data_IF_088207902679
#
_entry.id   IF_088207902679
#
_cell.length_a   1.000
_cell.length_b   1.000
_cell.length_c   1.000
_cell.angle_alpha   90.00
_cell.angle_beta   90.00
_cell.angle_gamma   90.00
#
_symmetry.space_group_name_H-M   'P 1'
#
loop_
_entity.id
_entity.type
_entity.pdbx_description
1 polymer ?
#
# COMPACT_ATOMS: atom_id res chain seq x y z
N UNK A 1 -11.48 -12.47 0.79
CA UNK A 1 -10.94 -13.32 -0.37
C UNK A 1 -10.22 -13.86 0.04
N UNK A 2 -9.06 -13.01 1.01
CA UNK A 2 -7.84 -14.08 1.12
C UNK A 2 -7.91 -15.38 2.86
N UNK A 3 -9.23 -15.51 2.95
CA UNK A 3 -9.95 -16.01 3.83
C UNK A 3 -9.47 -15.28 5.01
N UNK A 4 -9.52 -13.59 5.04
CA UNK A 4 -9.06 -12.88 6.64
C UNK A 4 -10.57 -12.78 6.67
N UNK A 5 -10.12 -11.83 8.03
CA UNK A 5 -11.15 -11.47 9.39
C UNK A 5 -10.76 -10.15 9.19
N UNK A 6 -11.84 -8.60 8.84
CA UNK A 6 -11.43 -7.24 9.40
C UNK A 6 -11.63 -7.83 11.20
N UNK A 7 -11.03 -6.86 11.76
CA UNK A 7 -11.54 -6.45 12.93
C UNK A 7 -12.73 -5.78 13.23
N UNK A 8 -13.48 -5.96 14.58
CA UNK A 8 -15.16 -5.16 14.46
C UNK A 8 -14.75 -3.62 14.75
N UNK A 9 -14.36 -2.93 14.44
CA UNK A 9 -13.44 -1.24 14.94
C UNK A 9 -15.06 -0.59 15.40
N UNK A 10 -15.82 -0.91 15.65
CA UNK A 10 -17.26 -0.75 16.23
C UNK A 10 -16.81 -0.64 17.90
N UNK A 11 -16.29 -1.51 18.15
CA UNK A 11 -16.00 -1.94 19.24
C UNK A 11 -14.81 -0.84 20.23
N UNK A 12 -15.09 -0.51 21.45
CA UNK A 12 -14.21 0.38 21.67
C UNK A 12 -12.69 -0.15 22.42
N UNK A 13 -12.96 -1.42 22.92
CA UNK A 13 -12.18 -2.41 23.35
C UNK A 13 -11.12 -2.91 22.01
N UNK A 14 -11.83 -2.79 20.71
CA UNK A 14 -10.55 -3.37 19.88
C UNK A 14 -10.08 -2.70 19.14
N UNK A 15 -10.47 -1.22 18.94
CA UNK A 15 -9.71 0.31 19.03
C UNK A 15 -8.70 0.27 20.16
N UNK A 16 -8.82 0.19 21.25
CA UNK A 16 -8.07 0.31 22.32
C UNK A 16 -6.92 -0.47 22.09
N UNK A 17 -7.35 -2.01 21.78
CA UNK A 17 -5.86 -2.70 21.61
C UNK A 17 -5.53 -2.51 20.40
N UNK A 18 -5.83 -2.24 19.45
CA UNK A 18 -4.90 -1.75 17.89
C UNK A 18 -4.27 -0.34 18.34
N UNK A 19 -4.95 0.69 18.91
CA UNK A 19 -3.72 2.44 19.25
C UNK A 19 -2.74 1.78 20.28
N UNK A 20 -3.01 0.75 21.30
CA UNK A 20 -2.14 -0.05 22.30
C UNK A 20 -0.91 -0.55 21.56
N UNK A 21 -1.60 -1.11 20.84
CA UNK A 21 -0.46 -1.95 19.88
C UNK A 21 0.37 -1.14 18.90
N UNK A 22 0.21 -0.21 17.99
CA UNK A 22 1.01 0.94 17.71
C UNK A 22 1.85 1.83 18.75
N UNK A 23 1.31 2.01 19.85
CA UNK A 23 2.30 3.01 20.75
C UNK A 23 3.25 1.98 21.27
N UNK A 24 2.96 0.80 21.55
CA UNK A 24 3.69 -0.58 22.11
C UNK A 24 5.28 -0.65 20.83
N UNK A 25 4.92 -0.47 19.57
CA UNK A 25 5.89 -1.10 18.95
C UNK A 25 7.09 0.48 18.42
N UNK A 26 6.25 1.50 18.90
CA UNK A 26 6.81 3.17 19.10
C UNK A 26 7.78 2.87 19.60
N UNK A 27 7.28 2.99 21.26
CA UNK A 27 7.71 3.35 22.87
C UNK A 27 8.83 2.30 22.92
N UNK A 28 8.58 0.55 22.69
CA UNK A 28 9.42 -0.62 23.44
C UNK A 28 10.42 -0.94 22.54
N UNK A 29 10.05 -1.00 20.96
CA UNK A 29 11.05 -1.23 19.96
C UNK A 29 11.48 0.05 19.14
N UNK A 30 11.01 0.98 19.05
CA UNK A 30 11.49 2.14 19.00
C UNK A 30 11.54 1.94 17.00
N UNK A 31 10.38 1.92 16.53
CA UNK A 31 9.93 1.79 15.52
C UNK A 31 9.82 2.86 14.92
N UNK A 32 10.32 3.16 13.38
CA UNK A 32 10.02 4.66 12.96
C UNK A 32 8.92 4.94 11.97
N UNK A 33 8.02 4.20 12.31
CA UNK A 33 6.79 4.16 11.76
C UNK A 33 6.18 2.72 11.19
N UNK A 34 4.84 2.79 10.16
CA UNK A 34 4.04 1.50 10.02
C UNK A 34 3.69 1.77 8.80
N UNK A 35 4.34 0.76 8.14
CA UNK A 35 2.93 0.42 6.29
C UNK A 35 1.56 -0.50 7.85
N UNK A 36 0.19 0.04 7.22
CA UNK A 36 -1.10 -0.30 7.33
C UNK A 36 -1.19 -1.42 5.79
N UNK A 37 -1.30 -2.77 5.95
CA UNK A 37 -1.39 -3.40 4.94
C UNK A 37 -3.54 -3.87 4.86
N UNK A 38 -3.32 -3.95 3.72
CA UNK A 38 -5.03 -4.35 3.49
C UNK A 38 -5.71 -3.09 3.80
N UNK A 39 -5.82 -2.19 3.89
CA UNK A 39 -6.54 -0.62 4.13
C UNK A 39 -7.69 -0.85 2.82
N UNK A 40 -7.86 -1.36 1.91
CA UNK A 40 -9.22 -1.25 0.88
C UNK A 40 -10.01 -1.97 2.10
N UNK A 41 -9.51 -2.99 2.36
CA UNK A 41 -10.67 -4.15 3.02
C UNK A 41 -11.33 -3.91 4.31
N UNK A 42 -10.48 -2.70 5.15
CA UNK A 42 -10.79 -2.08 6.53
C UNK A 42 -11.84 -0.62 6.30
N UNK A 43 -11.86 -0.25 4.70
CA UNK A 43 -12.20 1.15 4.38
C UNK A 43 -13.85 0.78 3.82
N UNK A 44 -14.47 -0.84 3.39
CA UNK A 44 -15.61 -0.68 3.56
C UNK A 44 -16.19 -2.02 3.65
N UNK A 45 -17.49 -2.00 4.14
CA UNK A 45 -18.38 -3.19 4.59
C UNK A 45 -18.14 -4.28 3.19
N UNK A 46 -18.05 -3.86 2.07
CA UNK A 46 -17.79 -4.66 0.78
C UNK A 46 -16.32 -5.45 0.91
N UNK A 47 -15.53 -4.97 1.57
CA UNK A 47 -13.94 -4.81 1.90
C UNK A 47 -13.11 -4.45 0.20
N UNK A 48 -14.13 -4.11 -0.58
CA UNK A 48 -13.48 -3.75 -2.30
C UNK A 48 -13.84 -4.41 -2.49
N UNK A 49 -14.77 -5.84 -2.51
CA UNK A 49 -14.60 -6.38 -3.40
C UNK A 49 -15.96 -6.35 -4.23
N UNK A 50 -16.02 -6.43 -5.83
CA UNK A 50 -17.06 -6.13 -6.96
C UNK A 50 -17.13 -4.65 -6.67
N UNK A 51 -16.89 -4.14 -6.59
CA UNK A 51 -16.84 -2.24 -6.79
C UNK A 51 -16.08 -1.66 -7.53
N UNK A 52 -16.69 -1.10 -8.29
CA UNK A 52 -15.97 0.18 -9.29
C UNK A 52 -15.75 1.62 -9.17
N UNK A 53 -14.62 2.04 -8.43
CA UNK A 53 -14.58 3.55 -8.47
C UNK A 53 -14.30 4.24 -9.28
N UNK A 54 -15.76 4.77 -10.01
CA UNK A 54 -15.12 5.58 -11.47
C UNK A 54 -14.81 6.97 -11.45
N UNK A 55 -16.08 7.30 -10.14
CA UNK A 55 -15.80 8.87 -10.07
C UNK A 55 -15.63 9.16 -8.63
N UNK A 56 -15.99 10.26 -7.99
CA UNK A 56 -15.45 10.68 -6.18
C UNK A 56 -16.97 10.29 -5.74
N UNK A 57 -17.98 10.04 -6.44
CA UNK A 57 -19.33 9.93 -5.91
C UNK A 57 -19.14 8.35 -5.06
N UNK A 58 -18.93 7.25 -5.81
CA UNK A 58 -18.62 6.21 -5.25
C UNK A 58 -17.68 5.78 -4.25
N UNK A 59 -16.80 6.79 -3.85
CA UNK A 59 -16.12 6.79 -2.30
C UNK A 59 -16.89 7.24 -1.22
N UNK A 60 -17.89 7.56 -1.84
CA UNK A 60 -18.60 8.30 -0.37
C UNK A 60 -20.51 8.06 -0.12
N UNK A 61 -20.72 6.58 -1.01
CA UNK A 61 -22.10 6.48 -1.31
C UNK A 61 -22.78 5.87 -0.04
N UNK A 62 -21.81 5.84 1.35
CA UNK A 62 -22.29 5.14 2.49
C UNK A 62 -22.24 3.89 2.83
N UNK A 63 -21.31 3.13 1.82
CA UNK A 63 -20.58 1.78 1.29
C UNK A 63 -19.62 1.45 2.71
N UNK A 64 -18.80 3.04 3.30
CA UNK A 64 -17.44 2.81 3.69
C UNK A 64 -18.03 2.34 4.93
N UNK A 65 -17.00 2.01 6.08
CA UNK A 65 -16.54 1.89 7.25
C UNK A 65 -16.18 2.75 8.32
N UNK A 66 -17.24 3.90 8.51
CA UNK A 66 -17.20 4.95 9.80
C UNK A 66 -16.09 4.81 10.88
N UNK A 67 -16.12 3.44 11.04
CA UNK A 67 -15.66 2.92 12.48
C UNK A 67 -14.28 2.58 12.06
N UNK A 68 -14.00 2.51 10.76
CA UNK A 68 -12.54 1.51 10.30
C UNK A 68 -12.06 2.78 9.75
N UNK A 69 -12.00 3.69 9.49
CA UNK A 69 -11.96 5.10 9.09
C UNK A 69 -11.71 5.84 10.15
N UNK A 70 -12.50 6.26 11.59
CA UNK A 70 -12.24 6.82 12.66
C UNK A 70 -11.17 5.77 12.80
N UNK A 71 -10.78 4.76 13.17
CA UNK A 71 -9.71 3.91 13.93
C UNK A 71 -8.59 4.33 13.06
N UNK A 72 -8.21 4.20 11.71
CA UNK A 72 -6.97 4.82 10.94
C UNK A 72 -6.53 6.51 11.26
N UNK A 73 -7.58 6.75 11.23
CA UNK A 73 -7.52 8.39 11.76
C UNK A 73 -6.83 8.74 13.04
N UNK A 74 -7.40 8.17 13.85
CA UNK A 74 -7.15 7.76 15.64
C UNK A 74 -5.54 7.15 15.63
N UNK A 75 -5.37 5.89 14.58
CA UNK A 75 -3.60 5.53 14.42
C UNK A 75 -2.80 6.56 13.86
N UNK A 76 -3.17 7.10 12.80
CA UNK A 76 -1.91 8.19 12.78
C UNK A 76 -1.89 9.58 13.69
N UNK A 77 -3.12 9.79 14.42
CA UNK A 77 -2.72 10.80 14.89
C UNK A 77 -1.75 10.76 16.21
N UNK A 78 -2.16 9.63 16.93
CA UNK A 78 -1.12 8.97 18.12
C UNK A 78 -0.05 8.76 17.46
N UNK A 79 0.13 7.89 16.51
CA UNK A 79 1.65 7.72 15.85
C UNK A 79 2.92 8.85 16.08
N UNK A 80 2.00 10.27 15.50
CA UNK A 80 2.60 11.18 15.25
C UNK A 80 2.36 11.81 17.22
N UNK A 81 1.47 11.63 17.57
CA UNK A 81 1.64 12.20 18.97
C UNK A 81 2.65 11.41 19.49
N UNK A 82 2.54 10.31 20.02
CA UNK A 82 4.01 9.63 20.59
C UNK A 82 5.80 9.58 19.62
N UNK A 83 5.31 9.69 18.08
CA UNK A 83 6.48 10.18 17.58
C UNK A 83 6.53 10.89 16.42
N UNK A 84 6.76 12.25 16.36
CA UNK A 84 6.58 13.16 15.14
C UNK A 84 7.14 13.00 14.03
N UNK A 85 8.18 12.03 14.47
CA UNK A 85 9.03 11.74 12.77
C UNK A 85 8.71 10.53 12.55
N UNK A 86 7.84 9.56 12.93
CA UNK A 86 7.35 8.56 12.53
C UNK A 86 6.88 8.83 10.89
N UNK A 87 6.60 7.53 10.16
CA UNK A 87 6.05 7.40 9.23
C UNK A 87 4.82 6.50 8.81
N UNK A 88 3.58 6.77 8.59
CA UNK A 88 2.70 6.09 8.00
C UNK A 88 2.14 5.95 6.59
N UNK A 89 2.13 4.60 6.12
CA UNK A 89 2.00 4.28 5.02
C UNK A 89 0.69 3.46 5.00
N UNK A 90 -0.19 4.01 3.88
CA UNK A 90 -1.66 2.71 3.60
C UNK A 90 -0.70 2.08 2.36
N UNK A 91 -1.31 1.09 2.25
CA UNK A 91 -1.87 0.10 1.04
C UNK A 91 -2.85 0.07 1.27
N UNK A 92 -3.76 0.76 -0.33
CA UNK A 92 -5.11 0.99 -0.37
C UNK A 92 -5.00 0.96 -2.15
N UNK A 93 -5.80 0.44 -2.46
CA UNK A 93 -5.78 0.08 -4.26
C UNK A 93 -7.29 1.22 -4.62
N UNK A 94 -8.20 1.06 -4.32
CA UNK A 94 -9.00 1.80 -4.46
C UNK A 94 -9.04 2.98 -5.26
N UNK A 95 -8.06 3.87 -4.50
CA UNK A 95 -7.96 5.00 -5.07
C UNK A 95 -8.83 6.07 -3.84
N UNK A 96 -8.85 5.86 -2.84
CA UNK A 96 -9.78 6.65 -2.04
C UNK A 96 -9.06 7.91 -1.36
N UNK A 97 -9.96 8.91 -2.18
CA UNK A 97 -9.21 10.48 -2.08
C UNK A 97 -9.17 10.81 -0.47
N UNK A 98 -8.17 11.59 0.19
CA UNK A 98 -7.50 12.53 0.72
C UNK A 98 -7.01 11.62 1.95
N UNK A 99 -6.54 9.92 1.39
CA UNK A 99 -5.92 8.82 2.25
C UNK A 99 -4.86 9.08 3.01
N UNK A 100 -3.92 10.26 2.20
CA UNK A 100 -2.64 10.49 2.38
C UNK A 100 -2.60 12.26 2.68
N UNK A 101 -3.85 12.94 2.80
CA UNK A 101 -4.20 14.27 3.12
C UNK A 101 -3.97 14.36 4.67
N UNK A 102 -3.61 15.90 4.71
CA UNK A 102 -3.72 15.88 6.29
C UNK A 102 -4.90 16.35 7.18
N UNK A 103 -5.14 16.44 8.38
CA UNK A 103 -6.04 16.43 9.11
C UNK A 103 -7.02 17.61 8.51
N UNK A 104 -6.00 18.66 8.73
CA UNK A 104 -6.57 19.88 8.44
C UNK A 104 -6.98 20.37 6.89
N UNK A 105 -6.95 19.41 6.28
CA UNK A 105 -7.26 19.44 4.66
C UNK A 105 -8.58 18.28 4.74
N UNK A 106 -8.98 17.73 5.44
CA UNK A 106 -10.24 16.76 6.24
C UNK A 106 -9.75 15.41 5.78
N UNK A 107 -8.37 15.26 5.06
CA UNK A 107 -7.77 13.91 5.63
C UNK A 107 -7.27 12.82 6.54
N UNK A 108 -7.10 11.44 6.02
CA UNK A 108 -7.17 10.78 7.23
C UNK A 108 -5.67 10.82 7.93
N UNK A 109 -4.99 11.78 7.39
CA UNK A 109 -3.78 11.75 7.93
C UNK A 109 -2.48 10.50 7.61
N UNK A 110 -2.75 9.78 6.51
CA UNK A 110 -1.29 9.18 6.36
C UNK A 110 -0.45 9.91 5.49
N UNK A 111 0.84 9.84 5.77
CA UNK A 111 1.85 10.65 5.52
C UNK A 111 2.09 10.13 3.98
N UNK A 112 2.15 8.81 3.47
CA UNK A 112 2.11 8.36 2.59
C UNK A 112 0.85 7.11 1.99
N UNK A 113 0.74 7.24 0.71
CA UNK A 113 0.16 5.68 0.01
C UNK A 113 1.00 5.05 -0.77
N UNK A 114 0.70 3.82 -0.73
CA UNK A 114 1.38 2.79 -1.87
C UNK A 114 1.61 3.24 -3.57
N UNK A 115 1.72 3.45 -3.93
CA UNK A 115 1.78 3.92 -5.86
C UNK A 115 1.42 1.98 -6.64
N UNK A 116 0.20 1.60 -6.48
CA UNK A 116 -0.12 0.59 -6.63
C UNK A 116 0.03 0.21 -8.35
N UNK A 117 0.57 1.15 -9.50
CA UNK A 117 0.35 1.22 -10.40
C UNK A 117 1.67 0.39 -10.95
N UNK A 118 2.69 1.08 -9.86
CA UNK A 118 4.18 0.65 -10.19
C UNK A 118 4.72 -0.99 -10.70
N UNK A 119 4.65 -1.65 -9.87
CA UNK A 119 4.65 -2.76 -9.61
C UNK A 119 3.96 -3.88 -10.94
N UNK A 120 2.90 -3.82 -11.02
CA UNK A 120 2.25 -3.81 -12.35
C UNK A 120 2.72 -3.17 -13.69
N UNK A 121 3.17 -2.12 -13.71
CA UNK A 121 3.71 -1.80 -14.55
C UNK A 121 5.37 -2.55 -15.02
N UNK A 122 5.93 -2.29 -13.35
CA UNK A 122 7.38 -3.31 -13.77
C UNK A 122 7.10 -4.83 -14.39
N UNK A 123 6.49 -5.39 -13.43
CA UNK A 123 6.14 -7.07 -14.03
C UNK A 123 5.62 -6.92 -15.52
N UNK A 124 4.82 -6.52 -16.08
CA UNK A 124 3.67 -6.44 -17.34
C UNK A 124 4.98 -5.75 -18.22
N UNK A 125 6.18 -5.01 -18.30
CA UNK A 125 7.22 -3.97 -18.85
C UNK A 125 8.14 -6.06 -18.98
N UNK A 126 8.72 -5.94 -18.04
CA UNK A 126 9.74 -7.39 -17.84
C UNK A 126 9.17 -8.38 -18.74
N UNK A 127 7.98 -9.02 -18.64
CA UNK A 127 7.01 -9.65 -19.17
C UNK A 127 6.96 -10.00 -20.56
N UNK A 128 6.46 -8.26 -21.27
CA UNK A 128 6.00 -8.12 -22.43
C UNK A 128 7.13 -7.83 -23.31
N UNK A 129 8.08 -7.04 -22.94
CA UNK A 129 8.73 -6.26 -23.20
C UNK A 129 10.35 -6.56 -23.48
N UNK A 130 10.97 -6.37 -24.51
CA UNK A 130 12.69 -6.45 -24.92
C UNK A 130 13.32 -4.92 -23.86
N UNK A 131 14.51 -5.41 -23.69
CA UNK A 131 15.62 -4.48 -23.07
C UNK A 131 15.29 -3.02 -24.02
N UNK A 132 15.73 -3.27 -25.62
CA UNK A 132 15.54 -2.59 -26.34
C UNK A 132 14.19 -1.74 -26.21
N UNK A 133 13.01 -2.33 -26.49
CA UNK A 133 11.91 -1.73 -26.26
C UNK A 133 11.20 -0.84 -25.18
N UNK A 134 12.23 -0.99 -24.37
CA UNK A 134 11.95 -0.12 -22.84
C UNK A 134 12.29 1.33 -23.34
N UNK A 135 11.13 2.47 -22.78
CA UNK A 135 10.82 4.12 -23.22
C UNK A 135 11.02 4.88 -21.82
N UNK A 136 12.02 5.23 -21.37
CA UNK A 136 12.34 5.96 -20.19
C UNK A 136 11.12 7.06 -19.70
N UNK A 137 10.60 7.49 -21.53
CA UNK A 137 9.32 8.34 -21.10
C UNK A 137 7.91 7.68 -20.28
N UNK A 138 7.75 6.18 -20.80
CA UNK A 138 7.01 5.87 -20.27
C UNK A 138 6.97 5.34 -18.89
N UNK A 139 8.29 5.07 -18.52
CA UNK A 139 8.49 4.79 -16.86
C UNK A 139 8.22 5.86 -16.31
N UNK A 140 9.06 7.04 -16.83
CA UNK A 140 8.32 8.04 -15.81
C UNK A 140 7.54 8.72 -15.97
N UNK A 141 6.29 8.52 -17.33
CA UNK A 141 5.01 9.18 -16.92
C UNK A 141 4.50 8.10 -15.72
N UNK A 142 4.46 6.99 -15.91
CA UNK A 142 3.97 6.01 -15.09
C UNK A 142 4.35 6.70 -13.56
N UNK A 143 5.97 6.21 -13.00
CA UNK A 143 5.99 7.12 -11.82
C UNK A 143 5.42 8.73 -11.66
N UNK A 144 5.37 9.35 -12.72
CA UNK A 144 4.42 10.39 -12.48
C UNK A 144 2.43 10.23 -12.34
N UNK A 145 2.25 9.48 -12.72
CA UNK A 145 0.89 9.28 -12.64
C UNK A 145 0.00 8.78 -11.22
N UNK A 146 -0.07 10.29 -10.78
CA UNK A 146 -0.29 10.07 -9.20
C UNK A 146 -1.33 10.78 -8.70
N UNK A 147 -2.18 11.30 -7.61
CA UNK A 147 -2.80 12.70 -7.18
C UNK A 147 -1.55 13.14 -6.79
N UNK A 148 -1.70 15.06 -7.12
CA UNK A 148 -1.08 15.87 -6.78
C UNK A 148 -0.89 16.63 -5.66
N UNK A 149 -1.93 16.02 -4.85
CA UNK A 149 -2.49 16.29 -3.42
C UNK A 149 -2.15 15.12 -2.55
N UNK A 150 -2.06 14.30 -2.52
CA UNK A 150 -1.15 13.19 -2.13
C UNK A 150 -0.07 12.23 -2.22
N UNK A 151 0.94 12.57 -1.20
CA UNK A 151 2.05 11.68 -1.47
C UNK A 151 2.07 10.30 -1.67
N UNK A 152 2.90 9.54 -2.37
CA UNK A 152 2.68 8.42 -2.76
C UNK A 152 4.47 8.12 -2.54
N UNK A 153 5.10 6.45 -2.22
CA UNK A 153 5.60 5.79 -2.60
C UNK A 153 6.01 4.76 -3.60
N UNK A 154 6.50 4.87 -4.69
CA UNK A 154 6.90 4.18 -5.32
C UNK A 154 7.98 2.62 -5.10
N UNK A 155 7.76 1.82 -5.63
CA UNK A 155 8.27 0.72 -5.68
C UNK A 155 8.18 -1.13 -6.44
N UNK A 156 8.74 -0.88 -6.47
CA UNK A 156 9.07 -2.01 -7.81
C UNK A 156 8.02 -3.88 -7.73
N UNK A 157 8.39 -4.14 -6.57
CA UNK A 157 8.11 -5.38 -5.90
C UNK A 157 7.90 -4.98 -4.38
N UNK A 158 6.91 -5.89 -4.14
CA UNK A 158 6.82 -6.40 -2.52
C UNK A 158 6.33 -7.70 -2.31
N UNK A 159 6.57 -8.20 -1.39
CA UNK A 159 6.11 -9.56 -0.61
C UNK A 159 4.83 -9.97 -1.39
N UNK A 160 3.79 -8.86 -1.95
CA UNK A 160 2.61 -10.00 -2.84
C UNK A 160 2.98 -10.40 -4.07
N UNK A 161 3.77 -9.93 -4.80
CA UNK A 161 4.09 -9.88 -6.32
C UNK A 161 4.65 -11.02 -6.48
N UNK A 162 5.88 -11.50 -5.46
CA UNK A 162 6.04 -12.84 -5.36
C UNK A 162 5.16 -13.66 -4.76
N UNK A 163 4.14 -13.52 -3.83
CA UNK A 163 3.27 -14.85 -3.58
C UNK A 163 2.42 -15.32 -4.25
N UNK A 164 1.47 -13.54 -4.77
CA UNK A 164 0.46 -13.70 -6.22
C UNK A 164 1.21 -14.12 -7.44
N UNK A 165 2.50 -13.51 -8.04
CA UNK A 165 2.68 -13.66 -9.09
C UNK A 165 3.69 -14.46 -9.71
N UNK A 166 3.61 -15.67 -8.71
CA UNK A 166 4.73 -16.49 -8.95
C UNK A 166 6.15 -16.41 -8.91
N UNK A 167 6.59 -15.15 -9.07
CA UNK A 167 8.64 -15.04 -8.66
C UNK A 167 8.57 -13.61 -8.44
N UNK A 168 9.78 -13.12 -7.82
CA UNK A 168 10.34 -11.83 -7.89
C UNK A 168 10.59 -11.20 -8.56
N UNK A 169 10.97 -10.04 -8.96
CA UNK A 169 11.70 -8.99 -10.37
C UNK A 169 12.67 -9.94 -10.87
N UNK A 170 13.91 -10.33 -9.84
CA UNK A 170 15.31 -10.65 -10.28
C UNK A 170 15.19 -11.90 -10.83
N UNK A 171 13.99 -12.72 -10.84
CA UNK A 171 14.29 -14.32 -11.29
C UNK A 171 12.89 -14.06 -12.00
N UNK A 172 12.28 -13.02 -12.75
CA UNK A 172 11.75 -12.98 -13.84
C UNK A 172 13.08 -12.28 -15.07
N UNK A 173 13.67 -11.74 -14.63
CA UNK A 173 14.55 -10.64 -15.38
C UNK A 173 15.76 -11.75 -15.80
N UNK A 174 16.30 -12.94 -14.91
CA UNK A 174 16.94 -14.62 -15.25
C UNK A 174 16.47 -15.44 -15.46
N UNK A 175 15.07 -15.74 -15.69
CA UNK A 175 14.35 -16.40 -16.11
C UNK A 175 15.34 -18.20 -15.47
N UNK A 176 15.38 -18.30 -16.87
CA UNK A 176 15.93 -20.29 -16.77
C UNK A 176 17.29 -19.87 -16.21
N UNK A 177 18.13 -19.11 -16.64
CA UNK A 177 19.44 -19.05 -15.95
C UNK A 177 19.52 -18.98 -14.74
N UNK A 178 18.70 -18.65 -14.14
CA UNK A 178 18.60 -19.35 -12.43
C UNK A 178 19.00 -20.32 -12.38
N UNK A 179 18.40 -20.90 -12.99
CA UNK A 179 19.10 -22.78 -12.24
C UNK A 179 20.31 -23.19 -13.34
N UNK A 180 21.06 -22.71 -14.66
CA UNK A 180 22.19 -23.22 -14.99
C UNK A 180 23.62 -22.18 -14.45
N UNK A 181 23.19 -20.98 -14.74
CA UNK A 181 24.25 -19.33 -14.78
C UNK A 181 24.02 -18.78 -13.25
N UNK A 182 23.38 -19.06 -12.06
CA UNK A 182 23.58 -18.50 -10.72
C UNK A 182 24.42 -19.17 -9.88
N UNK A 183 25.85 -19.16 -10.34
CA UNK A 183 26.69 -19.77 -9.29
C UNK A 183 27.80 -18.40 -9.14
N UNK A 184 28.49 -18.59 -8.25
CA UNK A 184 29.18 -18.36 -7.84
C UNK A 184 31.10 -18.19 -8.72
N UNK A 185 31.42 -17.28 -9.65
CA UNK A 185 32.58 -17.77 -10.45
C UNK A 185 31.28 -17.95 -12.19
N UNK A 186 30.65 -18.15 -12.37
CA UNK A 186 29.22 -17.86 -13.62
C UNK A 186 30.24 -16.77 -14.22
N UNK A 187 30.81 -16.28 -15.61
CA UNK A 187 30.57 -15.09 -16.24
C UNK A 187 29.27 -15.07 -17.30
N UNK A 188 28.23 -15.06 -16.83
CA UNK A 188 27.37 -14.81 -17.55
C UNK A 188 26.34 -13.56 -17.73
#
# INVERSE_FOLDING_TARGET
AWDSLCFDYGKDNVVHFLLSNCKYWLEEFHFDGFRFDGVTSMLYYSHGLGEAFTNYADYFNGHQDDNAICYLTLANRLIHEVNPHAITIAEEVSGMPGLAARFEDGGYGFDYRMAMNIPDYWIKTIKERRDEDWKPSSIFWEVKNRRSDERTISYCESHDQALVGDKTIIFRLVDADMYWHFRIGDEN
#
